data_IF_985715330687
#
_entry.id   IF_985715330687
#
_cell.length_a   1.000
_cell.length_b   1.000
_cell.length_c   1.000
_cell.angle_alpha   90.00
_cell.angle_beta   90.00
_cell.angle_gamma   90.00
#
_symmetry.space_group_name_H-M   'P 1'
#
loop_
_entity.id
_entity.type
_entity.pdbx_description
1 polymer ?
#
# COMPACT_ATOMS: atom_id res chain seq x y z
N UNK A 1 -6.60 19.27 -9.26
CA UNK A 1 -7.98 18.42 -9.93
C UNK A 1 -8.86 19.01 -8.58
N UNK A 2 -9.80 19.61 -8.96
CA UNK A 2 -10.61 19.88 -7.84
C UNK A 2 -11.33 18.76 -7.17
N UNK A 3 -11.30 18.13 -6.30
CA UNK A 3 -11.86 17.05 -5.52
C UNK A 3 -13.57 17.00 -6.19
N UNK A 4 -13.85 16.20 -6.30
CA UNK A 4 -15.00 15.78 -6.81
C UNK A 4 -16.25 15.61 -5.70
N UNK A 5 -16.04 16.31 -4.56
CA UNK A 5 -16.64 16.18 -3.23
C UNK A 5 -17.36 17.68 -3.37
N UNK A 6 -17.13 18.43 -4.43
CA UNK A 6 -17.71 19.78 -4.56
C UNK A 6 -18.49 19.96 -6.25
N UNK A 7 -19.32 18.84 -6.26
CA UNK A 7 -20.24 18.53 -7.54
C UNK A 7 -21.82 18.73 -6.90
N UNK A 8 -22.25 19.59 -7.20
CA UNK A 8 -23.31 20.07 -6.61
C UNK A 8 -24.47 19.56 -7.65
N UNK A 9 -25.08 17.84 -7.08
CA UNK A 9 -25.66 16.79 -8.13
C UNK A 9 -26.88 16.85 -7.19
N UNK A 10 -27.66 16.65 -7.47
CA UNK A 10 -29.29 17.18 -7.54
C UNK A 10 -30.22 15.79 -7.79
N UNK A 11 -29.88 15.54 -9.01
CA UNK A 11 -30.53 14.42 -9.64
C UNK A 11 -30.57 12.65 -9.53
N UNK A 12 -29.64 12.63 -8.90
CA UNK A 12 -28.69 10.84 -8.59
C UNK A 12 -28.13 11.27 -7.33
N UNK A 13 -27.41 10.01 -6.28
CA UNK A 13 -26.39 10.28 -5.32
C UNK A 13 -25.57 9.19 -5.90
N UNK A 14 -24.56 9.47 -5.61
CA UNK A 14 -23.30 8.99 -5.83
C UNK A 14 -21.92 8.71 -4.80
N UNK A 15 -21.39 7.58 -5.19
CA UNK A 15 -19.73 7.54 -4.33
C UNK A 15 -19.18 7.04 -5.23
N UNK A 16 -17.73 8.15 -5.39
CA UNK A 16 -16.67 7.77 -5.95
C UNK A 16 -15.51 7.03 -5.70
N UNK A 17 -15.23 6.45 -5.50
CA UNK A 17 -13.40 5.75 -5.26
C UNK A 17 -12.33 5.46 -6.36
N UNK A 18 -11.71 6.04 -6.22
CA UNK A 18 -9.89 5.94 -6.54
C UNK A 18 -9.68 4.56 -5.64
N UNK A 19 -9.56 3.41 -6.76
CA UNK A 19 -8.66 2.45 -6.39
C UNK A 19 -7.23 2.73 -7.03
N UNK A 20 -6.12 3.14 -5.99
CA UNK A 20 -4.61 3.33 -6.58
C UNK A 20 -4.21 1.93 -6.19
N UNK A 21 -3.90 1.01 -6.16
CA UNK A 21 -3.41 -0.13 -5.68
C UNK A 21 -3.94 -1.21 -6.08
N UNK A 22 -3.54 -2.31 -6.74
CA UNK A 22 -2.50 -2.30 -7.19
C UNK A 22 -1.82 -1.15 -8.53
N UNK A 23 -3.14 -0.95 -9.06
CA UNK A 23 -3.85 0.02 -9.89
C UNK A 23 -4.34 0.74 -10.16
N UNK A 24 -4.21 1.83 -10.95
CA UNK A 24 -5.25 3.04 -10.57
C UNK A 24 -6.65 2.57 -11.45
N UNK A 25 -7.36 2.72 -10.63
CA UNK A 25 -9.43 2.08 -11.37
C UNK A 25 -10.32 3.42 -10.26
N UNK A 26 -10.96 3.60 -10.95
CA UNK A 26 -12.21 4.47 -10.49
C UNK A 26 -13.35 3.44 -10.35
N UNK A 27 -14.02 3.52 -9.34
CA UNK A 27 -15.52 3.20 -9.67
C UNK A 27 -16.26 4.27 -8.46
N UNK A 28 -17.23 4.07 -10.05
CA UNK A 28 -18.39 5.02 -9.39
C UNK A 28 -20.18 4.21 -9.34
N UNK A 29 -20.09 4.24 -7.99
CA UNK A 29 -21.43 3.64 -7.93
C UNK A 29 -22.36 4.83 -7.61
N UNK A 30 -23.71 4.82 -8.73
CA UNK A 30 -24.62 5.82 -9.03
C UNK A 30 -25.76 4.73 -8.57
N UNK A 31 -26.82 5.64 -7.29
CA UNK A 31 -28.25 5.19 -7.18
C UNK A 31 -29.30 6.71 -7.78
N UNK A 32 -29.56 6.59 -9.09
CA UNK A 32 -30.62 7.28 -9.32
C UNK A 32 -31.92 7.04 -9.08
N UNK A 33 -32.81 7.75 -8.35
CA UNK A 33 -34.50 7.53 -7.59
C UNK A 33 -35.39 8.05 -8.80
N UNK A 34 -36.13 6.94 -8.52
CA UNK A 34 -37.31 7.09 -9.80
C UNK A 34 -37.89 8.30 -10.06
N UNK A 35 -38.40 9.13 -11.14
CA UNK A 35 -38.75 10.10 -11.26
C UNK A 35 -38.35 10.85 -12.57
N UNK A 36 -38.47 12.13 -12.54
CA UNK A 36 -38.44 13.21 -13.99
C UNK A 36 -37.18 13.17 -13.64
N UNK A 37 -35.99 13.06 -14.63
CA UNK A 37 -34.85 13.32 -14.85
C UNK A 37 -34.22 14.68 -15.55
N UNK A 38 -34.46 15.68 -15.59
CA UNK A 38 -34.52 16.95 -16.68
C UNK A 38 -33.51 17.13 -16.58
N UNK A 39 -32.17 17.19 -15.28
CA UNK A 39 -30.81 17.69 -15.27
C UNK A 39 -29.78 16.44 -15.21
N UNK A 40 -30.54 15.23 -15.05
CA UNK A 40 -29.82 13.78 -14.89
C UNK A 40 -28.80 13.80 -15.88
N UNK A 41 -28.71 14.44 -17.55
CA UNK A 41 -27.57 13.79 -18.96
C UNK A 41 -26.62 15.20 -17.89
N UNK A 42 -26.63 16.21 -18.02
CA UNK A 42 -25.97 17.01 -18.01
C UNK A 42 -25.11 16.88 -16.18
N UNK A 43 -25.69 16.68 -15.15
CA UNK A 43 -25.29 16.16 -14.22
C UNK A 43 -24.14 14.76 -13.96
N UNK A 44 -24.57 13.93 -15.01
CA UNK A 44 -23.88 12.61 -15.39
C UNK A 44 -22.76 12.95 -16.29
N UNK A 45 -22.97 14.14 -17.09
CA UNK A 45 -21.65 14.69 -18.29
C UNK A 45 -20.75 15.47 -17.14
N UNK A 46 -21.25 16.24 -16.10
CA UNK A 46 -20.20 16.98 -15.45
C UNK A 46 -19.50 16.45 -14.50
N UNK A 47 -20.22 14.67 -13.44
CA UNK A 47 -19.60 14.34 -13.05
C UNK A 47 -18.08 13.18 -14.02
N UNK A 48 -18.41 12.59 -14.72
CA UNK A 48 -18.08 11.23 -15.40
C UNK A 48 -16.66 12.99 -16.54
N UNK A 49 -16.91 13.70 -16.61
CA UNK A 49 -15.46 14.90 -17.15
C UNK A 49 -14.94 15.52 -15.64
N UNK A 50 -15.12 14.95 -14.83
CA UNK A 50 -14.15 15.39 -13.40
C UNK A 50 -13.01 14.21 -13.51
N UNK A 51 -13.20 12.93 -14.22
CA UNK A 51 -12.61 11.80 -14.25
C UNK A 51 -11.65 12.19 -15.84
N UNK A 52 -10.06 11.97 -15.16
CA UNK A 52 -8.88 12.39 -16.38
C UNK A 52 -8.86 10.90 -17.09
N UNK A 53 -8.92 11.90 -18.69
CA UNK A 53 -9.07 10.84 -19.97
C UNK A 53 -7.23 10.17 -19.78
N UNK A 54 -6.87 10.15 -18.71
CA UNK A 54 -5.07 9.74 -18.71
C UNK A 54 -5.09 7.78 -18.95
N UNK A 55 -6.14 7.39 -19.87
CA UNK A 55 -6.95 5.74 -19.83
C UNK A 55 -6.70 5.16 -18.72
N UNK A 56 -7.26 5.93 -17.30
CA UNK A 56 -6.98 5.16 -16.08
C UNK A 56 -8.16 4.40 -16.52
N UNK A 57 -8.78 3.38 -16.34
CA UNK A 57 -10.37 2.43 -16.30
C UNK A 57 -10.65 2.96 -15.20
N UNK A 58 -12.27 3.04 -15.37
CA UNK A 58 -12.92 3.24 -15.27
C UNK A 58 -14.78 2.55 -15.04
N UNK A 59 -14.64 2.44 -14.30
CA UNK A 59 -15.94 1.65 -13.68
C UNK A 59 -17.19 2.40 -12.84
N UNK A 60 -18.39 2.48 -14.46
CA UNK A 60 -19.50 3.28 -13.11
C UNK A 60 -20.86 2.12 -13.42
N UNK A 61 -21.59 2.08 -12.40
CA UNK A 61 -22.11 1.02 -11.75
C UNK A 61 -23.24 1.34 -10.99
N UNK A 62 -24.55 0.92 -10.62
CA UNK A 62 -25.67 0.90 -10.01
C UNK A 62 -27.35 0.92 -10.58
N UNK A 63 -28.08 1.19 -9.36
CA UNK A 63 -29.21 1.26 -9.96
C UNK A 63 -29.70 2.69 -10.70
N UNK A 64 -30.06 2.43 -11.85
CA UNK A 64 -30.46 4.02 -12.47
C UNK A 64 -32.14 4.10 -12.76
N UNK A 65 -32.65 3.06 -12.05
CA UNK A 65 -34.15 3.29 -12.35
C UNK A 65 -34.77 3.68 -13.90
N UNK A 66 -33.89 3.45 -14.90
CA UNK A 66 -34.29 3.87 -16.24
C UNK A 66 -34.97 2.97 -16.83
N UNK A 67 -36.05 3.21 -17.52
CA UNK A 67 -37.58 2.47 -18.10
C UNK A 67 -36.69 2.23 -19.28
N UNK A 68 -37.12 0.45 -18.97
CA UNK A 68 -36.41 -0.08 -20.74
C UNK A 68 -36.65 0.49 -22.60
N UNK A 69 -37.98 0.92 -21.95
CA UNK A 69 -38.07 2.20 -23.61
C UNK A 69 -38.32 3.21 -23.66
N UNK A 70 -37.42 3.59 -22.70
CA UNK A 70 -37.62 5.61 -22.67
C UNK A 70 -36.70 6.27 -23.29
N UNK A 71 -36.50 7.57 -24.04
CA UNK A 71 -36.07 8.06 -24.99
C UNK A 71 -34.83 8.12 -23.85
N UNK A 72 -34.94 8.33 -22.75
CA UNK A 72 -34.05 8.71 -21.88
C UNK A 72 -32.90 7.76 -21.92
N UNK A 73 -33.22 6.21 -21.90
CA UNK A 73 -31.91 5.32 -21.85
C UNK A 73 -30.91 5.38 -22.81
N UNK A 74 -31.93 5.90 -24.20
CA UNK A 74 -31.06 6.37 -25.75
C UNK A 74 -30.12 7.61 -25.31
N UNK A 75 -30.86 8.43 -24.75
CA UNK A 75 -29.41 9.70 -24.50
C UNK A 75 -28.54 9.33 -23.43
N UNK A 76 -29.01 8.76 -22.55
CA UNK A 76 -28.01 8.03 -21.35
C UNK A 76 -26.77 7.21 -22.22
N UNK A 77 -27.59 6.67 -23.08
CA UNK A 77 -26.22 5.47 -23.44
C UNK A 77 -25.37 6.12 -24.57
N UNK A 78 -26.06 7.48 -25.47
CA UNK A 78 -25.25 8.11 -26.09
C UNK A 78 -24.52 8.93 -25.69
N UNK A 79 -24.35 9.66 -24.13
CA UNK A 79 -23.81 10.42 -23.46
C UNK A 79 -22.70 9.36 -23.20
N UNK A 80 -22.97 8.14 -22.33
CA UNK A 80 -21.86 7.21 -21.95
C UNK A 80 -21.23 6.88 -23.16
N UNK A 81 -21.90 6.61 -24.35
CA UNK A 81 -20.88 6.20 -25.66
C UNK A 81 -19.94 7.39 -26.49
N UNK A 82 -20.44 8.28 -25.90
CA UNK A 82 -19.30 9.63 -26.38
C UNK A 82 -17.90 9.89 -25.47
N UNK A 83 -18.19 9.29 -24.12
CA UNK A 83 -17.37 9.04 -23.11
C UNK A 83 -16.53 8.29 -23.33
N UNK A 84 -16.87 7.34 -24.27
CA UNK A 84 -16.28 5.99 -24.39
C UNK A 84 -16.45 4.80 -23.11
N UNK A 85 -17.56 5.10 -22.70
CA UNK A 85 -17.86 3.97 -21.72
C UNK A 85 -19.00 2.94 -22.49
N UNK A 86 -18.80 1.74 -22.23
CA UNK A 86 -19.33 0.46 -23.05
C UNK A 86 -20.11 0.13 -21.46
N UNK A 87 -21.53 -0.19 -22.31
CA UNK A 87 -22.53 -0.80 -21.57
C UNK A 87 -22.24 -2.86 -21.19
N UNK A 88 -22.12 -2.87 -19.99
CA UNK A 88 -21.54 -4.39 -19.96
C UNK A 88 -23.21 -5.07 -20.34
N UNK A 89 -23.19 -6.16 -20.77
CA UNK A 89 -24.52 -6.49 -20.87
C UNK A 89 -25.27 -7.94 -19.78
N UNK A 90 -26.14 -7.01 -19.32
CA UNK A 90 -26.34 -8.56 -18.30
C UNK A 90 -28.21 -8.97 -18.03
N UNK A 91 -28.41 -9.83 -17.72
CA UNK A 91 -29.68 -10.30 -17.21
C UNK A 91 -30.39 -9.69 -16.68
N UNK A 92 -32.04 -9.61 -16.80
CA UNK A 92 -32.72 -9.04 -15.70
C UNK A 92 -32.26 -8.77 -14.34
N UNK A 93 -32.07 -7.67 -14.19
CA UNK A 93 -31.48 -7.47 -12.17
C UNK A 93 -32.49 -7.12 -11.46
N UNK A 94 -34.00 -7.20 -11.43
CA UNK A 94 -34.85 -7.06 -10.42
C UNK A 94 -36.17 -8.15 -10.68
N UNK A 95 -36.79 -8.84 -9.51
CA UNK A 95 -37.62 -9.74 -9.38
C UNK A 95 -39.15 -9.53 -10.81
N UNK A 96 -39.10 -8.78 -11.14
CA UNK A 96 -39.88 -7.80 -12.18
C UNK A 96 -39.46 -8.15 -13.45
N UNK A 97 -38.57 -8.82 -13.79
CA UNK A 97 -38.25 -8.64 -15.57
C UNK A 97 -37.24 -7.44 -15.74
N UNK A 98 -37.30 -6.47 -15.53
CA UNK A 98 -36.28 -5.15 -15.73
C UNK A 98 -35.13 -5.09 -15.39
N UNK A 99 -33.80 -4.53 -15.98
CA UNK A 99 -32.59 -4.04 -16.06
C UNK A 99 -32.82 -2.97 -15.53
N UNK A 100 -32.60 -2.76 -14.39
CA UNK A 100 -32.75 -1.01 -13.54
C UNK A 100 -31.34 -0.90 -13.39
N UNK A 101 -30.40 -2.17 -12.80
CA UNK A 101 -29.04 -1.87 -12.73
C UNK A 101 -28.08 -2.13 -13.88
N UNK A 102 -27.49 -1.41 -14.13
CA UNK A 102 -26.29 -0.87 -15.39
C UNK A 102 -25.27 -1.25 -14.91
N UNK A 103 -24.14 -1.83 -15.77
CA UNK A 103 -22.70 -1.80 -15.04
C UNK A 103 -21.64 -1.13 -16.78
N UNK A 104 -20.95 0.64 -16.61
CA UNK A 104 -20.61 0.81 -18.16
C UNK A 104 -19.16 0.52 -17.71
N UNK A 105 -18.35 0.63 -18.88
CA UNK A 105 -17.13 0.11 -18.58
C UNK A 105 -16.11 1.05 -19.53
N UNK A 106 -14.99 2.03 -18.77
CA UNK A 106 -13.88 2.49 -19.52
C UNK A 106 -12.39 2.04 -19.52
N UNK A 107 -12.08 1.87 -20.56
CA UNK A 107 -10.49 1.26 -20.37
C UNK A 107 -10.31 0.27 -19.54
N UNK A 108 -11.34 -0.78 -19.45
CA UNK A 108 -11.32 -2.16 -18.99
C UNK A 108 -12.63 -3.03 -19.13
N UNK A 109 -12.72 -4.23 -19.14
CA UNK A 109 -13.79 -5.28 -19.63
C UNK A 109 -14.12 -6.40 -18.64
N UNK A 110 -15.68 -6.18 -18.41
CA UNK A 110 -16.38 -7.43 -17.32
C UNK A 110 -16.08 -8.24 -18.60
N UNK A 111 -16.07 -9.85 -17.51
CA UNK A 111 -16.07 -10.85 -17.66
C UNK A 111 -17.04 -11.88 -16.45
N UNK A 112 -17.92 -12.98 -16.92
CA UNK A 112 -18.25 -13.93 -16.07
C UNK A 112 -19.84 -13.09 -15.33
N UNK A 113 -20.19 -12.04 -15.89
CA UNK A 113 -21.42 -11.49 -15.27
C UNK A 113 -22.78 -12.62 -14.71
N UNK A 114 -22.76 -12.60 -13.56
CA UNK A 114 -23.65 -13.28 -13.17
C UNK A 114 -24.76 -12.79 -12.44
N UNK A 115 -25.69 -12.79 -12.28
CA UNK A 115 -26.71 -12.49 -11.90
C UNK A 115 -27.35 -13.41 -11.09
N UNK A 116 -27.73 -13.11 -9.32
CA UNK A 116 -28.12 -14.20 -8.36
C UNK A 116 -29.15 -13.65 -7.75
N UNK A 117 -30.47 -14.12 -7.75
CA UNK A 117 -31.27 -13.74 -6.84
C UNK A 117 -31.51 -13.95 -5.48
N UNK A 118 -31.93 -12.87 -4.69
CA UNK A 118 -31.42 -12.87 -3.41
C UNK A 118 -33.05 -13.27 -2.67
N UNK A 119 -33.30 -13.39 -1.49
CA UNK A 119 -34.48 -13.99 -0.91
C UNK A 119 -34.93 -12.81 0.08
N UNK A 120 -33.70 -11.68 0.07
CA UNK A 120 -33.92 -10.47 1.24
C UNK A 120 -34.35 -9.32 0.45
N UNK A 121 -33.75 -9.12 -0.99
CA UNK A 121 -34.12 -7.74 -2.04
C UNK A 121 -35.05 -8.07 -3.24
N UNK A 122 -36.11 -7.39 -3.56
CA UNK A 122 -36.26 -7.48 -5.04
C UNK A 122 -35.45 -7.03 -6.76
N UNK A 123 -34.39 -6.60 -5.69
CA UNK A 123 -32.59 -6.49 -6.58
C UNK A 123 -31.87 -7.53 -6.72
N UNK A 124 -31.32 -8.31 -7.79
CA UNK A 124 -30.33 -9.20 -7.52
C UNK A 124 -29.20 -8.94 -7.46
N UNK A 125 -28.30 -9.86 -7.05
CA UNK A 125 -27.01 -9.37 -6.37
C UNK A 125 -26.63 -10.00 -8.24
N UNK A 126 -25.14 -8.84 -8.74
CA UNK A 126 -24.60 -8.75 -9.85
C UNK A 126 -23.11 -9.23 -9.18
N UNK A 127 -22.26 -10.28 -10.16
CA UNK A 127 -21.23 -10.32 -9.70
C UNK A 127 -20.28 -11.00 -11.27
N UNK A 128 -19.32 -9.94 -11.09
CA UNK A 128 -18.40 -10.48 -12.61
C UNK A 128 -17.02 -9.76 -12.33
N UNK A 129 -16.13 -10.39 -12.70
CA UNK A 129 -14.52 -10.51 -13.11
C UNK A 129 -14.37 -9.16 -14.08
N UNK A 130 -13.37 -8.54 -13.14
CA UNK A 130 -12.98 -7.30 -13.95
C UNK A 130 -11.45 -7.59 -14.42
N UNK A 131 -11.56 -7.10 -16.27
CA UNK A 131 -10.06 -7.19 -16.74
C UNK A 131 -9.39 -5.86 -17.05
N UNK A 132 -8.36 -5.55 -16.97
CA UNK A 132 -7.88 -4.15 -17.24
C UNK A 132 -6.25 -4.00 -17.55
N UNK A 133 -6.05 -3.36 -18.39
CA UNK A 133 -4.59 -3.63 -19.02
C UNK A 133 -3.62 -2.89 -17.84
N UNK A 134 -2.63 -3.20 -16.80
CA UNK A 134 -1.93 -2.76 -16.23
C UNK A 134 -0.73 -2.22 -16.73
N UNK A 135 -0.74 -0.90 -16.66
CA UNK A 135 -0.12 0.19 -17.13
C UNK A 135 1.36 0.18 -16.32
N UNK A 136 2.01 -0.62 -16.43
CA UNK A 136 3.38 -0.79 -15.76
C UNK A 136 3.90 0.71 -16.19
N UNK A 137 3.77 1.67 -15.14
CA UNK A 137 4.84 2.86 -15.04
C UNK A 137 5.75 2.55 -14.28
N UNK A 138 6.73 1.65 -14.35
CA UNK A 138 7.94 0.87 -14.03
C UNK A 138 9.04 2.30 -13.88
N UNK A 139 8.87 2.89 -13.33
CA UNK A 139 9.93 3.61 -12.56
C UNK A 139 10.71 2.86 -12.03
N UNK A 140 11.54 2.30 -12.54
CA UNK A 140 12.77 1.44 -11.69
C UNK A 140 13.65 2.23 -10.95
N UNK A 141 13.56 2.77 -9.63
CA UNK A 141 13.63 2.77 -8.87
C UNK A 141 14.38 1.59 -8.33
N UNK A 142 15.22 0.98 -8.44
CA UNK A 142 15.72 -0.43 -7.86
C UNK A 142 16.17 -0.15 -6.87
N UNK A 143 15.85 -1.15 -5.72
CA UNK A 143 15.52 -0.42 -4.55
C UNK A 143 16.68 -1.10 -3.95
N UNK A 144 17.87 0.02 -3.31
CA UNK A 144 19.05 0.28 -3.05
C UNK A 144 19.57 -1.11 -2.38
N UNK A 145 20.61 -1.94 -2.65
CA UNK A 145 20.69 -3.31 -1.94
C UNK A 145 21.33 -3.08 -0.65
N UNK A 146 21.21 -3.50 0.56
CA UNK A 146 21.59 -3.75 1.64
C UNK A 146 22.26 -4.79 2.11
N UNK A 147 23.45 -4.81 2.50
CA UNK A 147 24.66 -6.19 2.70
C UNK A 147 24.08 -5.99 4.30
N UNK A 148 23.97 -7.60 4.88
CA UNK A 148 23.81 -7.62 6.22
C UNK A 148 24.25 -9.29 6.54
N UNK A 149 24.90 -9.55 7.52
CA UNK A 149 24.92 -10.78 8.51
C UNK A 149 24.24 -10.78 9.50
N UNK A 150 23.81 -12.13 9.37
CA UNK A 150 22.98 -12.30 10.89
C UNK A 150 23.99 -12.39 11.82
N UNK A 151 24.37 -11.94 12.87
CA UNK A 151 25.56 -12.23 13.69
C UNK A 151 24.59 -12.61 15.24
N UNK A 152 23.59 -12.71 15.47
CA UNK A 152 22.56 -12.70 16.44
C UNK A 152 22.36 -14.77 16.97
N UNK A 153 23.13 -15.24 15.72
CA UNK A 153 22.84 -16.80 15.45
C UNK A 153 24.09 -17.53 16.34
N UNK A 154 25.24 -16.92 16.63
CA UNK A 154 26.52 -17.10 16.71
C UNK A 154 26.96 -17.30 18.35
N UNK A 155 26.63 -18.59 19.13
CA UNK A 155 27.19 -18.53 19.95
C UNK A 155 28.60 -17.92 20.41
N UNK A 156 29.09 -17.19 21.29
CA UNK A 156 29.97 -16.46 21.71
C UNK A 156 31.86 -17.62 21.42
N UNK A 157 31.34 -18.88 22.12
CA UNK A 157 32.26 -20.14 22.35
C UNK A 157 32.52 -20.75 21.04
N UNK A 158 31.33 -20.82 20.04
CA UNK A 158 31.47 -21.38 18.55
C UNK A 158 32.36 -20.69 17.85
N UNK A 159 31.69 -19.36 18.01
CA UNK A 159 33.48 -18.07 17.28
C UNK A 159 34.49 -18.74 17.55
N UNK A 160 34.17 -18.37 18.93
CA UNK A 160 35.55 -18.68 19.44
C UNK A 160 36.48 -19.57 18.99
N UNK A 161 36.24 -20.84 18.89
CA UNK A 161 36.75 -22.18 18.58
C UNK A 161 37.06 -22.43 17.24
N UNK A 162 36.13 -21.96 15.95
CA UNK A 162 35.86 -21.99 14.92
C UNK A 162 36.71 -20.81 14.21
N UNK A 163 36.92 -19.66 14.91
CA UNK A 163 37.95 -18.57 14.98
C UNK A 163 39.38 -18.95 14.86
N UNK A 164 39.77 -19.82 16.12
CA UNK A 164 41.02 -20.41 16.09
C UNK A 164 41.43 -21.47 15.58
N UNK A 165 40.22 -21.99 14.18
CA UNK A 165 40.43 -23.32 13.51
C UNK A 165 40.73 -22.68 12.44
N UNK A 166 40.03 -21.71 11.66
CA UNK A 166 40.46 -20.66 10.60
C UNK A 166 41.37 -20.17 10.37
N UNK A 167 41.65 -18.80 11.55
CA UNK A 167 42.71 -17.96 11.19
C UNK A 167 43.93 -18.99 10.73
N UNK A 168 45.41 -18.22 10.27
CA UNK A 168 46.72 -18.82 10.44
C UNK A 168 47.28 -18.75 11.57
N UNK A 169 48.13 -19.64 12.04
CA UNK A 169 49.00 -19.49 12.85
C UNK A 169 49.44 -18.44 13.52
N UNK A 170 49.98 -17.36 14.54
CA UNK A 170 50.86 -16.68 14.45
C UNK A 170 52.28 -16.31 13.53
N UNK A 171 53.23 -17.44 13.74
CA UNK A 171 54.28 -18.28 13.50
C UNK A 171 54.17 -17.77 11.38
N UNK A 172 52.99 -17.66 10.89
CA UNK A 172 53.01 -17.88 9.74
C UNK A 172 53.00 -16.61 8.88
N UNK A 173 53.04 -15.60 9.99
CA UNK A 173 53.21 -13.91 9.48
C UNK A 173 54.10 -13.15 9.73
N UNK A 174 55.47 -14.13 10.24
CA UNK A 174 56.51 -13.81 11.22
C UNK A 174 57.34 -13.13 9.68
N UNK A 175 56.91 -13.75 8.43
CA UNK A 175 58.36 -13.44 7.63
C UNK A 175 57.33 -13.12 6.48
N UNK A 176 56.21 -12.49 6.67
CA UNK A 176 55.86 -12.22 5.64
C UNK A 176 55.81 -10.09 5.65
N UNK A 177 55.47 -9.57 4.25
CA UNK A 177 55.66 -8.39 4.33
C UNK A 177 54.44 -8.18 4.56
N UNK A 178 54.43 -6.77 5.56
CA UNK A 178 53.17 -6.45 5.91
C UNK A 178 51.78 -6.39 5.39
N UNK A 179 51.86 -5.76 4.08
CA UNK A 179 50.81 -6.07 3.43
C UNK A 179 50.04 -6.97 2.79
N UNK A 180 51.18 -8.38 3.13
CA UNK A 180 50.75 -9.25 2.77
C UNK A 180 49.94 -10.08 4.14
N UNK A 181 50.71 -10.05 5.07
CA UNK A 181 50.35 -10.16 6.42
C UNK A 181 48.87 -9.79 6.45
N UNK A 182 48.36 -8.78 6.24
CA UNK A 182 47.18 -7.76 6.70
C UNK A 182 46.39 -8.33 5.51
N UNK A 183 46.36 -8.37 4.32
CA UNK A 183 45.60 -8.90 3.40
C UNK A 183 45.25 -10.54 3.44
N UNK A 184 45.99 -11.59 3.84
CA UNK A 184 46.41 -12.62 4.15
C UNK A 184 44.97 -12.81 5.46
N UNK A 185 45.10 -12.13 6.39
CA UNK A 185 44.59 -11.98 7.56
C UNK A 185 43.21 -11.74 7.14
N UNK A 186 43.17 -10.87 6.93
CA UNK A 186 41.63 -9.92 5.95
C UNK A 186 40.80 -11.07 5.62
N UNK A 187 41.86 -11.79 4.42
CA UNK A 187 40.73 -12.90 3.88
C UNK A 187 40.31 -14.06 3.99
N UNK A 188 41.22 -14.74 5.00
CA UNK A 188 40.59 -15.48 6.21
C UNK A 188 39.90 -15.26 6.91
N UNK A 189 39.88 -13.81 7.71
CA UNK A 189 38.73 -13.67 8.38
C UNK A 189 37.58 -13.36 7.57
N UNK A 190 37.25 -12.73 6.28
CA UNK A 190 36.14 -13.02 5.39
C UNK A 190 35.76 -14.28 5.43
N UNK A 191 36.61 -14.95 4.72
CA UNK A 191 35.76 -16.43 4.33
C UNK A 191 35.69 -17.16 5.61
N UNK A 192 35.96 -17.23 6.51
CA UNK A 192 35.45 -17.38 7.82
C UNK A 192 34.27 -16.82 8.00
N UNK A 193 34.45 -15.65 8.21
CA UNK A 193 32.76 -14.79 8.31
C UNK A 193 31.83 -15.30 7.54
N UNK A 194 31.99 -15.70 6.34
CA UNK A 194 31.03 -15.93 5.05
C UNK A 194 30.72 -17.67 4.77
N UNK A 195 31.16 -18.39 6.11
CA UNK A 195 30.88 -19.68 6.15
C UNK A 195 30.31 -19.58 7.23
N UNK A 196 30.54 -19.09 8.04
CA UNK A 196 29.53 -18.95 9.47
C UNK A 196 28.37 -18.11 9.53
N UNK A 197 28.15 -17.10 8.68
CA UNK A 197 27.36 -15.88 8.67
C UNK A 197 27.13 -15.31 7.02
N UNK A 198 26.68 -15.59 5.94
CA UNK A 198 26.81 -15.30 4.47
C UNK A 198 26.24 -13.91 4.37
N UNK A 199 27.24 -13.48 3.67
CA UNK A 199 26.32 -11.73 3.29
C UNK A 199 25.25 -12.18 2.45
N UNK A 200 24.02 -11.60 2.99
CA UNK A 200 22.56 -11.24 2.44
C UNK A 200 22.54 -10.21 2.30
N UNK A 201 22.18 -10.25 0.52
CA UNK A 201 21.31 -8.81 0.19
C UNK A 201 20.02 -8.69 0.50
N UNK A 202 19.67 -8.01 1.21
CA UNK A 202 18.36 -7.81 1.46
C UNK A 202 17.73 -6.02 0.72
N UNK A 203 16.66 -6.39 0.06
CA UNK A 203 16.31 -4.97 -0.62
C UNK A 203 16.66 -3.55 0.64
N UNK A 204 16.65 -2.41 0.50
CA UNK A 204 16.85 -1.34 1.67
C UNK A 204 15.27 -0.90 1.79
N UNK A 205 15.06 -1.26 3.04
CA UNK A 205 13.86 -0.23 3.26
C UNK A 205 13.53 0.62 3.10
N UNK A 206 13.12 1.36 1.67
CA UNK A 206 13.32 3.17 1.73
C UNK A 206 11.45 3.95 1.99
N UNK A 207 11.83 3.52 3.73
CA UNK A 207 11.10 4.30 4.43
C UNK A 207 12.03 5.53 4.59
N UNK A 208 11.31 7.16 4.55
CA UNK A 208 11.84 8.44 4.68
C UNK A 208 12.25 8.24 5.94
N UNK A 209 13.76 8.96 6.10
CA UNK A 209 14.07 9.03 7.97
C UNK A 209 13.30 9.95 8.67
N UNK A 210 12.96 9.08 9.55
CA UNK A 210 12.05 9.63 10.79
C UNK A 210 12.88 10.66 11.58
N UNK A 211 12.99 12.11 11.20
CA UNK A 211 13.95 12.59 11.70
C UNK A 211 13.66 13.17 13.33
N UNK A 212 12.14 13.17 13.58
CA UNK A 212 12.22 13.26 14.91
C UNK A 212 12.19 12.07 15.70
N UNK A 213 12.52 11.39 15.76
CA UNK A 213 12.49 9.63 16.38
C UNK A 213 14.00 9.78 16.67
N UNK A 214 14.11 10.23 17.73
CA UNK A 214 15.52 10.50 18.78
C UNK A 214 15.71 9.08 19.50
N UNK A 215 17.46 9.13 19.71
CA UNK A 215 18.02 7.68 20.55
C UNK A 215 16.99 7.71 21.96
N UNK A 216 16.56 8.77 22.36
CA UNK A 216 15.69 8.33 24.02
C UNK A 216 14.69 8.04 23.26
N UNK A 217 13.78 8.33 22.48
CA UNK A 217 12.79 7.53 22.22
C UNK A 217 12.71 5.92 21.05
N UNK A 218 13.90 5.97 20.68
CA UNK A 218 14.32 4.02 20.57
C UNK A 218 14.72 3.99 21.47
N UNK A 219 14.90 4.08 22.58
CA UNK A 219 15.27 3.41 24.14
C UNK A 219 13.76 3.71 25.06
N UNK A 220 13.03 4.34 24.77
CA UNK A 220 12.15 3.95 25.10
C UNK A 220 10.64 3.54 24.74
N UNK A 221 10.70 3.14 23.42
CA UNK A 221 9.87 2.31 22.44
C UNK A 221 10.84 0.80 23.14
N UNK A 222 11.87 0.58 23.10
CA UNK A 222 12.59 -0.69 23.33
C UNK A 222 12.00 -1.04 25.01
N UNK A 223 12.36 -0.67 25.68
CA UNK A 223 11.30 -0.84 27.32
C UNK A 223 9.54 -0.61 27.29
N UNK A 224 9.21 -0.36 26.63
CA UNK A 224 7.99 0.07 26.14
C UNK A 224 7.46 -1.43 25.51
N UNK A 225 8.16 -2.32 24.51
CA UNK A 225 8.56 -3.43 23.79
C UNK A 225 8.59 -4.92 24.37
N UNK A 226 9.99 -4.36 25.84
CA UNK A 226 9.78 -5.29 26.35
C UNK A 226 8.67 -5.51 27.97
N UNK A 227 8.16 -4.36 28.60
CA UNK A 227 6.76 -4.24 29.28
C UNK A 227 5.93 -5.61 28.36
N UNK A 228 5.71 -5.09 27.00
CA UNK A 228 4.11 -5.65 26.44
C UNK A 228 4.76 -7.01 26.41
N UNK A 229 6.10 -7.44 25.83
CA UNK A 229 6.51 -9.07 25.98
C UNK A 229 6.12 -9.87 27.53
N UNK A 230 6.68 -8.92 28.40
CA UNK A 230 6.49 -9.27 30.25
C UNK A 230 5.04 -9.93 29.86
N UNK A 231 4.02 -8.42 29.79
CA UNK A 231 2.73 -8.44 30.41
C UNK A 231 1.94 -9.86 29.15
N UNK A 232 2.72 -10.20 27.96
CA UNK A 232 1.73 -11.00 27.27
C UNK A 232 2.15 -12.61 28.12
N UNK A 233 3.23 -12.66 28.40
CA UNK A 233 3.51 -13.86 29.20
C UNK A 233 2.90 -14.27 30.70
N UNK A 234 3.29 -13.34 31.21
CA UNK A 234 2.28 -13.57 32.56
C UNK A 234 0.59 -13.45 32.63
N UNK A 235 0.57 -12.22 31.83
CA UNK A 235 -0.82 -12.07 31.94
C UNK A 235 -1.22 -11.62 33.46
N UNK A 236 -0.28 -10.80 33.91
CA UNK A 236 -0.85 -10.22 35.42
C UNK A 236 -1.06 -8.61 35.14
N UNK A 237 -2.03 -8.46 36.19
CA UNK A 237 -2.25 -6.97 36.20
C UNK A 237 -1.14 -5.96 36.14
N UNK A 238 -0.45 -6.62 37.59
CA UNK A 238 0.27 -5.19 37.69
C UNK A 238 1.40 -4.72 36.22
N UNK A 239 1.71 -6.22 35.61
CA UNK A 239 2.60 -6.34 34.00
C UNK A 239 1.76 -5.07 33.36
N UNK A 240 0.21 -5.38 33.45
CA UNK A 240 -0.38 -4.70 32.06
C UNK A 240 -0.49 -3.03 32.71
N UNK A 241 -0.84 -2.86 33.92
CA UNK A 241 -0.23 -1.34 34.16
C UNK A 241 0.90 -0.61 34.55
N UNK A 242 2.34 -1.48 34.03
CA UNK A 242 3.19 -1.10 34.15
C UNK A 242 3.05 -1.21 32.38
N UNK A 243 3.24 -1.95 31.84
CA UNK A 243 2.86 -1.30 30.14
C UNK A 243 2.09 0.03 29.75
N UNK A 244 0.94 -0.23 30.14
CA UNK A 244 0.11 0.97 29.90
C UNK A 244 0.44 2.36 30.64
N UNK A 245 1.22 2.22 31.57
CA UNK A 245 2.11 3.77 32.00
C UNK A 245 3.48 3.99 31.16
N UNK A 246 3.83 3.19 30.74
CA UNK A 246 4.75 2.94 29.39
C UNK A 246 4.55 3.53 28.29
N UNK A 247 3.74 3.09 28.10
CA UNK A 247 2.59 3.45 26.75
C UNK A 247 2.37 5.29 26.60
N UNK A 248 1.35 5.14 27.62
CA UNK A 248 1.35 6.56 27.55
C UNK A 248 2.54 7.83 27.90
N UNK A 249 3.75 7.18 28.09
CA UNK A 249 4.38 8.18 28.14
C UNK A 249 5.37 8.39 27.14
N UNK A 250 5.42 7.01 26.79
CA UNK A 250 6.33 7.08 24.83
C UNK A 250 5.18 7.55 23.96
N UNK A 251 3.48 7.69 24.02
CA UNK A 251 3.07 8.12 23.56
C UNK A 251 2.89 9.96 23.26
N UNK A 252 3.20 9.94 24.42
CA UNK A 252 3.42 11.39 24.78
C UNK A 252 4.61 12.35 24.61
N UNK A 253 5.93 11.53 24.75
CA UNK A 253 7.16 11.61 24.53
C UNK A 253 7.07 11.97 22.28
N UNK A 254 6.02 11.07 21.99
CA UNK A 254 6.21 10.69 20.60
C UNK A 254 5.22 12.43 19.78
N UNK A 255 4.67 12.42 20.83
CA UNK A 255 3.83 13.63 20.30
C UNK A 255 4.30 14.74 20.13
N UNK A 256 5.04 14.83 21.37
CA UNK A 256 6.08 16.66 21.53
C UNK A 256 7.23 16.13 20.77
N UNK A 257 8.06 15.08 20.58
CA UNK A 257 8.68 15.12 19.38
C UNK A 257 8.11 15.44 18.48
N UNK A 258 7.50 14.67 17.58
CA UNK A 258 6.73 15.41 16.31
C UNK A 258 6.28 16.71 16.43
N UNK A 259 5.84 17.04 17.47
CA UNK A 259 4.89 18.33 16.92
C UNK A 259 7.02 19.78 17.12
N UNK A 260 7.56 19.55 18.14
CA UNK A 260 8.74 20.42 18.09
C UNK A 260 9.86 19.90 16.92
N UNK A 261 9.67 18.80 16.00
CA UNK A 261 10.36 18.60 15.13
C UNK A 261 9.32 19.46 13.42
N UNK A 262 8.32 19.40 13.20
CA UNK A 262 7.07 20.09 12.63
C UNK A 262 7.30 21.75 13.09
N UNK A 263 6.84 22.41 14.12
CA UNK A 263 7.00 23.58 14.56
C UNK A 263 8.54 24.40 14.11
N UNK A 264 9.79 23.75 14.36
CA UNK A 264 10.51 24.20 14.02
C UNK A 264 10.95 24.12 12.80
N UNK A 265 10.96 23.27 11.78
CA UNK A 265 10.81 23.01 10.16
C UNK A 265 9.76 24.21 9.67
N UNK A 266 8.64 24.06 10.18
CA UNK A 266 7.97 25.63 9.75
C UNK A 266 8.65 27.01 10.00
N UNK A 267 8.90 27.17 11.37
CA UNK A 267 9.56 28.29 11.94
C UNK A 267 10.64 28.48 10.55
N UNK A 268 11.46 27.62 10.46
CA UNK A 268 12.72 27.72 9.49
C UNK A 268 12.67 27.96 7.80
N UNK A 269 11.30 27.58 8.03
CA UNK A 269 10.45 27.93 6.48
C UNK A 269 9.97 29.18 6.43
N UNK A 270 9.65 29.71 6.93
CA UNK A 270 8.66 31.29 7.34
C UNK A 270 9.33 32.33 6.45
N UNK A 271 10.68 32.53 6.07
CA UNK A 271 10.96 33.33 5.23
C UNK A 271 11.08 33.14 3.90
N UNK A 272 10.84 31.70 3.45
CA UNK A 272 10.01 31.18 1.83
C UNK A 272 8.80 30.91 1.81
N UNK A 273 7.96 31.38 1.22
CA UNK A 273 6.41 31.03 1.18
C UNK A 273 6.62 29.63 0.36
N UNK A 274 7.25 29.20 -0.53
CA UNK A 274 7.43 28.24 -1.50
C UNK A 274 7.72 26.98 -0.87
N UNK A 275 8.92 27.63 0.05
CA UNK A 275 9.30 26.50 1.00
C UNK A 275 8.51 25.96 1.65
N UNK A 276 7.45 26.94 2.67
CA UNK A 276 6.40 26.43 3.68
C UNK A 276 5.73 25.80 2.76
N UNK A 277 4.83 26.13 2.07
CA UNK A 277 4.07 25.65 0.96
C UNK A 277 3.90 24.68 0.41
N UNK A 278 5.65 23.85 -0.03
CA UNK A 278 6.06 22.68 -0.10
C UNK A 278 5.98 21.44 1.11
N UNK A 279 6.51 22.62 2.15
CA UNK A 279 6.66 21.47 3.35
C UNK A 279 4.81 20.93 3.79
N UNK A 280 4.32 22.08 3.77
CA UNK A 280 2.55 21.45 3.98
C UNK A 280 1.89 20.86 3.35
N UNK A 281 2.02 20.75 1.56
CA UNK A 281 2.18 20.41 0.70
C UNK A 281 2.50 18.83 0.70
N UNK A 282 3.60 18.00 1.21
CA UNK A 282 4.14 17.42 1.99
C UNK A 282 3.83 16.49 3.04
N UNK A 283 2.89 17.52 3.78
CA UNK A 283 2.71 16.97 5.42
C UNK A 283 1.19 16.15 5.27
N UNK A 284 0.42 17.16 4.51
CA UNK A 284 -0.99 16.91 3.98
C UNK A 284 -1.35 16.49 2.89
N UNK A 285 -0.45 15.91 2.08
CA UNK A 285 -0.80 14.94 1.02
C UNK A 285 0.28 13.97 0.75
N UNK A 286 0.03 12.78 1.55
CA UNK A 286 0.66 11.59 1.62
C UNK A 286 1.77 11.02 0.14
N UNK A 287 3.14 10.59 0.70
CA UNK A 287 3.40 10.25 -0.88
C UNK A 287 2.65 9.00 -1.31
N UNK A 288 2.56 9.29 -2.64
CA UNK A 288 1.89 7.72 -3.07
C UNK A 288 2.44 6.14 -2.74
N UNK A 289 1.53 5.38 -1.86
CA UNK A 289 1.93 3.89 -1.39
C UNK A 289 3.09 3.40 -2.47
N UNK A 290 4.09 3.11 -2.20
CA UNK A 290 4.79 1.62 -3.12
C UNK A 290 4.24 1.18 -3.63
N UNK A 291 4.71 1.04 -5.16
CA UNK A 291 4.18 -0.30 -5.99
C UNK A 291 4.03 -1.28 -5.51
N UNK A 292 2.44 -1.89 -5.29
CA UNK A 292 2.34 -3.41 -5.13
C UNK A 292 3.77 -4.29 -4.85
N UNK A 293 4.37 -4.91 -3.57
CA UNK A 293 5.13 -5.94 -4.29
C UNK A 293 4.49 -6.87 -5.55
N UNK A 294 5.09 -8.06 -6.36
CA UNK A 294 5.02 -8.40 -7.44
C UNK A 294 4.66 -9.72 -7.33
N UNK A 295 5.09 -9.81 -5.37
CA UNK A 295 4.47 -11.10 -5.12
C UNK A 295 3.32 -11.34 -5.03
N UNK A 296 2.70 -12.82 -5.89
CA UNK A 296 1.84 -13.39 -6.02
C UNK A 296 1.40 -14.76 -4.91
N UNK A 297 0.66 -15.03 -4.86
CA UNK A 297 0.15 -16.54 -3.55
C UNK A 297 1.21 -17.43 -4.22
N UNK A 298 1.66 -17.94 -5.65
CA UNK A 298 2.39 -18.51 -5.99
C UNK A 298 3.68 -18.43 -5.59
N UNK A 299 4.56 -17.32 -5.87
CA UNK A 299 5.79 -16.75 -4.94
C UNK A 299 5.86 -17.26 -3.81
N UNK A 300 4.65 -16.92 -3.03
CA UNK A 300 4.35 -17.21 -1.22
C UNK A 300 4.80 -19.01 -1.33
N UNK A 301 3.89 -19.95 -2.19
CA UNK A 301 4.14 -21.27 -2.28
C UNK A 301 5.13 -21.19 -2.23
N UNK A 302 5.96 -21.34 -3.73
CA UNK A 302 7.27 -21.29 -3.65
C UNK A 302 8.26 -21.41 -3.05
N UNK A 303 7.99 -19.75 -2.50
CA UNK A 303 9.04 -19.88 -1.25
C UNK A 303 9.22 -20.81 -0.25
N UNK A 304 7.74 -21.15 0.18
CA UNK A 304 7.32 -22.20 1.31
C UNK A 304 7.88 -23.42 1.13
N UNK A 305 7.27 -24.31 -0.28
CA UNK A 305 8.26 -25.16 -0.72
C UNK A 305 9.43 -25.26 -0.74
N UNK A 306 10.29 -24.27 -1.12
CA UNK A 306 11.89 -24.21 -1.51
C UNK A 306 12.28 -24.58 0.03
N UNK A 307 11.72 -23.48 0.87
CA UNK A 307 12.17 -23.66 2.42
C UNK A 307 12.20 -24.74 2.98
N UNK A 308 11.30 -25.77 2.93
CA UNK A 308 10.54 -27.19 3.71
C UNK A 308 11.53 -27.80 2.79
N UNK A 309 11.73 -28.10 1.74
CA UNK A 309 12.91 -28.44 0.97
C UNK A 309 13.90 -28.57 1.41
N UNK A 310 14.48 -27.32 2.56
CA UNK A 310 15.59 -27.50 2.43
C UNK A 310 16.03 -27.79 4.06
N UNK A 311 15.19 -28.00 4.82
CA UNK A 311 14.98 -28.96 6.19
C UNK A 311 15.18 -30.36 6.33
#
# INVERSE_FOLDING_TARGET
>A
MPSVHSLNISSFEFHAVTVTHPSKLNIVVLYCPPGPLSTFLDELDTLLSSFPEDGTPIILLGDFNLQPESSQLSSVASLLQSLTLTQSPSPATHKAGNQLDLVFTRSCATSELTVTPLHVSDHFFISFSLSYPLSHNSSNNLPSVTFRRNLCTLSHSSLSTSALSALPPPASFVNLHIDVATSTFNSCLSQFLDSLCPLVSKPARSSPPCPWLTDSLRSSRTTLRAAERKWRKSRSQDDLASYHTLLAAFTSATTSAKTTFFQSKINTCMSNPRKLFSTFSSLLIPPPPPSPSSLSADDFLIHFEEKVAMI
#
